data_IF_941057647714
#
_entry.id   IF_941057647714
#
_cell.length_a   1.000
_cell.length_b   1.000
_cell.length_c   1.000
_cell.angle_alpha   90.00
_cell.angle_beta   90.00
_cell.angle_gamma   90.00
#
_symmetry.space_group_name_H-M   'P 1'
#
loop_
_entity.id
_entity.type
_entity.pdbx_description
1 polymer ?
#
# COMPACT_ATOMS: atom_id res chain seq x y z
N UNK A 1 30.81 -21.57 -7.28
CA UNK A 1 30.04 -21.05 -6.46
C UNK A 1 30.23 -19.27 -6.38
N UNK A 2 29.17 -18.60 -6.72
CA UNK A 2 28.95 -17.59 -6.60
C UNK A 2 28.38 -17.25 -5.17
N UNK A 3 29.27 -16.23 -4.43
CA UNK A 3 28.60 -15.66 -3.42
C UNK A 3 27.48 -14.39 -3.32
N UNK A 4 26.35 -15.41 -2.22
CA UNK A 4 25.42 -14.92 -2.09
C UNK A 4 25.42 -13.72 -1.42
N UNK A 5 25.39 -11.89 -1.57
CA UNK A 5 25.16 -11.11 -0.68
C UNK A 5 24.12 -10.45 -0.21
N UNK A 6 22.88 -11.59 0.20
CA UNK A 6 21.51 -11.29 0.62
C UNK A 6 21.93 -11.61 1.79
N UNK A 7 21.77 -11.09 2.73
CA UNK A 7 21.25 -10.96 4.34
C UNK A 7 19.89 -11.95 4.29
N UNK A 8 20.10 -13.38 5.31
CA UNK A 8 18.72 -13.41 5.09
C UNK A 8 17.52 -12.53 6.01
N UNK A 9 16.50 -12.23 5.38
CA UNK A 9 15.30 -11.80 5.53
C UNK A 9 14.58 -12.66 6.04
N UNK A 10 14.82 -13.09 7.34
CA UNK A 10 13.72 -13.82 8.37
C UNK A 10 12.28 -13.58 8.54
N UNK A 11 11.67 -13.65 7.41
CA UNK A 11 10.28 -13.60 7.36
C UNK A 11 9.71 -14.24 8.00
N UNK A 12 9.02 -14.24 9.40
CA UNK A 12 8.80 -14.75 10.16
C UNK A 12 7.21 -15.57 9.61
N UNK A 13 7.12 -16.37 9.07
CA UNK A 13 5.87 -17.01 8.97
C UNK A 13 5.12 -17.60 9.82
N UNK A 14 3.84 -16.78 10.41
CA UNK A 14 2.98 -17.08 11.29
C UNK A 14 2.52 -17.98 9.91
N UNK A 15 2.43 -19.23 10.72
CA UNK A 15 1.82 -20.63 10.01
C UNK A 15 0.90 -20.59 10.69
N UNK A 16 -0.98 -19.87 10.40
CA UNK A 16 -1.73 -20.33 10.62
C UNK A 16 -2.26 -21.08 10.12
N UNK A 17 -2.51 -22.43 10.87
CA UNK A 17 -3.21 -23.62 10.76
C UNK A 17 -4.28 -23.74 10.67
N UNK A 18 -4.99 -23.59 9.40
CA UNK A 18 -6.21 -23.71 9.04
C UNK A 18 -6.74 -24.62 9.46
N UNK A 19 -7.40 -24.90 10.30
CA UNK A 19 -8.47 -26.31 11.20
C UNK A 19 -9.80 -25.68 10.50
N UNK A 20 -10.21 -27.06 9.91
CA UNK A 20 -11.79 -26.72 9.06
C UNK A 20 -12.33 -27.10 10.47
N UNK A 21 -13.09 -25.82 10.54
CA UNK A 21 -14.18 -26.04 11.51
C UNK A 21 -15.50 -26.00 11.07
N UNK A 22 -15.85 -27.27 10.78
CA UNK A 22 -17.97 -27.22 10.45
C UNK A 22 -18.53 -26.02 10.98
N UNK A 23 -19.73 -25.51 10.53
CA UNK A 23 -20.50 -24.62 11.09
C UNK A 23 -21.15 -24.96 12.13
N UNK A 24 -21.03 -24.58 13.53
CA UNK A 24 -21.61 -24.41 14.59
C UNK A 24 -21.39 -23.28 15.46
N UNK A 25 -22.36 -22.28 15.91
CA UNK A 25 -22.47 -20.85 16.39
C UNK A 25 -21.37 -20.74 17.13
N UNK A 26 -20.46 -19.70 16.73
CA UNK A 26 -19.06 -19.12 17.49
C UNK A 26 -20.00 -18.23 18.83
N UNK A 27 -20.21 -18.73 19.88
CA UNK A 27 -20.26 -18.11 21.32
C UNK A 27 -18.61 -18.04 21.73
N UNK A 28 -18.45 -16.34 21.42
CA UNK A 28 -17.05 -15.83 22.12
C UNK A 28 -17.46 -15.85 23.69
N UNK A 29 -17.44 -16.66 24.31
CA UNK A 29 -17.17 -16.12 25.97
C UNK A 29 -16.47 -15.67 26.29
N UNK A 30 -16.47 -14.16 26.20
CA UNK A 30 -15.41 -13.16 27.06
C UNK A 30 -15.27 -13.27 28.37
N UNK A 31 -14.22 -13.80 28.39
CA UNK A 31 -13.72 -14.04 30.18
C UNK A 31 -13.54 -13.03 30.90
N UNK A 32 -14.31 -12.13 31.87
CA UNK A 32 -14.37 -11.14 32.73
C UNK A 32 -12.87 -11.10 33.27
N UNK A 33 -12.22 -11.98 33.51
CA UNK A 33 -10.29 -11.81 33.70
C UNK A 33 -9.56 -11.32 32.85
N UNK A 34 -9.81 -10.81 31.78
CA UNK A 34 -8.25 -10.26 30.99
C UNK A 34 -7.60 -9.34 31.75
N UNK A 35 -6.52 -9.89 32.62
CA UNK A 35 -5.43 -9.29 32.98
C UNK A 35 -4.83 -8.60 32.00
N UNK A 36 -4.05 -7.69 32.23
CA UNK A 36 -3.44 -6.72 31.20
C UNK A 36 -2.53 -7.61 29.96
N UNK A 37 -2.73 -7.61 29.02
CA UNK A 37 -2.01 -8.98 27.52
C UNK A 37 -0.25 -8.45 28.16
N UNK A 38 -0.17 -9.54 28.32
CA UNK A 38 1.82 -10.10 28.76
C UNK A 38 2.23 -9.59 27.12
N UNK A 39 1.77 -9.00 26.03
CA UNK A 39 2.61 -8.31 24.99
C UNK A 39 2.23 -7.08 25.09
N UNK A 40 1.33 -6.03 25.82
CA UNK A 40 2.10 -5.36 26.55
C UNK A 40 3.10 -4.18 27.35
N UNK A 41 2.77 -5.11 27.99
CA UNK A 41 4.54 -5.11 28.80
C UNK A 41 5.45 -5.41 28.13
N UNK A 42 5.94 -6.58 27.43
CA UNK A 42 6.68 -6.43 26.30
C UNK A 42 6.99 -5.80 25.06
N UNK A 43 6.05 -5.24 24.76
CA UNK A 43 6.16 -4.22 23.47
C UNK A 43 6.86 -2.89 24.17
N UNK A 44 6.79 -2.42 25.28
CA UNK A 44 6.96 -1.06 26.13
C UNK A 44 8.41 -1.30 26.24
N UNK A 45 8.63 -2.50 26.49
CA UNK A 45 10.15 -3.02 26.89
C UNK A 45 11.28 -3.06 25.60
N UNK A 46 10.30 -3.62 24.17
CA UNK A 46 11.39 -3.63 23.24
C UNK A 46 11.33 -2.12 22.20
N UNK A 47 10.47 -1.09 22.41
CA UNK A 47 10.55 0.15 21.90
C UNK A 47 11.85 0.87 22.31
N UNK A 48 12.47 0.40 23.88
CA UNK A 48 13.53 1.32 24.24
C UNK A 48 14.43 0.47 23.92
N UNK A 49 14.38 -0.28 23.02
CA UNK A 49 15.91 -1.59 23.10
C UNK A 49 16.07 -1.69 21.50
N UNK A 50 15.34 -1.05 20.52
CA UNK A 50 15.75 -1.24 18.64
C UNK A 50 16.71 -0.43 18.54
N UNK A 51 17.93 -0.90 18.12
CA UNK A 51 19.04 -0.30 16.96
C UNK A 51 17.94 1.01 15.97
N UNK A 52 18.40 1.95 15.91
CA UNK A 52 17.69 2.92 14.67
C UNK A 52 18.20 1.59 13.33
N UNK A 53 17.14 1.41 12.40
CA UNK A 53 17.62 0.62 11.67
C UNK A 53 18.52 1.22 10.02
N UNK A 54 19.00 0.11 10.53
CA UNK A 54 20.42 0.56 9.08
C UNK A 54 19.96 1.33 7.84
N UNK A 55 19.74 2.41 7.37
CA UNK A 55 19.48 2.50 6.25
C UNK A 55 20.47 2.14 5.12
N UNK A 56 19.67 0.96 4.49
CA UNK A 56 20.28 0.58 3.50
C UNK A 56 19.98 1.79 2.25
N UNK A 57 21.08 1.92 2.02
CA UNK A 57 21.35 3.01 0.55
C UNK A 57 20.57 2.30 -0.75
N UNK A 58 19.79 2.94 -1.30
CA UNK A 58 18.60 2.72 -2.15
C UNK A 58 17.60 2.14 -2.23
N UNK A 59 17.61 1.81 -0.61
CA UNK A 59 15.50 1.71 -0.61
C UNK A 59 14.78 3.07 -0.83
N UNK A 60 13.60 2.86 -1.06
CA UNK A 60 12.95 4.27 -0.49
C UNK A 60 12.72 3.35 0.94
N UNK A 61 12.79 4.34 1.71
CA UNK A 61 12.58 4.51 3.24
C UNK A 61 12.61 2.62 3.44
N UNK A 62 13.19 2.24 4.41
CA UNK A 62 13.56 1.06 5.59
C UNK A 62 12.25 0.50 6.06
N UNK A 63 11.03 0.87 5.02
CA UNK A 63 9.97 0.95 5.56
C UNK A 63 8.76 0.17 5.27
N UNK A 64 9.02 -1.25 5.03
CA UNK A 64 8.77 -2.58 4.94
C UNK A 64 6.79 -2.44 5.70
N UNK A 65 7.29 -2.20 6.51
CA UNK A 65 5.68 -2.77 8.02
C UNK A 65 4.68 -2.18 7.10
N UNK A 66 3.80 -3.12 7.24
CA UNK A 66 2.70 -2.79 6.70
C UNK A 66 1.64 -1.63 8.10
N UNK A 67 0.31 -0.67 7.69
CA UNK A 67 0.03 -0.42 8.41
C UNK A 67 -0.17 -0.73 9.59
N UNK A 68 -0.89 -2.00 9.50
CA UNK A 68 -1.10 -3.30 10.68
C UNK A 68 -0.07 -3.58 11.51
N UNK A 69 0.76 -3.63 11.24
CA UNK A 69 2.03 -3.64 12.11
C UNK A 69 2.98 -2.50 13.04
N UNK A 70 2.88 -1.35 12.23
CA UNK A 70 2.84 -0.41 12.23
C UNK A 70 1.80 0.37 13.72
N UNK A 71 0.64 0.45 13.72
CA UNK A 71 -0.42 0.98 14.71
C UNK A 71 -1.24 -0.04 15.09
N UNK A 72 -0.71 -0.96 15.03
CA UNK A 72 -0.88 -2.40 16.31
C UNK A 72 -2.81 -2.05 16.46
N UNK A 73 -3.52 -2.07 18.09
CA UNK A 73 -4.33 -1.61 18.49
C UNK A 73 -5.08 -0.66 18.05
N UNK A 74 -4.80 0.46 17.26
CA UNK A 74 -4.85 1.98 16.82
C UNK A 74 -5.35 1.42 15.57
N UNK A 75 -4.67 0.22 14.38
CA UNK A 75 -5.05 -0.23 13.53
C UNK A 75 -6.82 -0.90 13.66
N UNK A 76 -6.56 -1.76 14.17
CA UNK A 76 -7.66 -2.70 14.49
C UNK A 76 -9.04 -1.95 14.74
N UNK A 77 -8.78 -1.15 16.04
CA UNK A 77 -9.82 -0.15 16.62
C UNK A 77 -10.22 0.68 15.36
N UNK A 78 -10.09 1.27 14.65
CA UNK A 78 -10.31 2.27 13.28
C UNK A 78 -11.02 0.85 12.58
N UNK A 79 -10.30 -0.13 11.81
CA UNK A 79 -11.11 -1.08 11.10
C UNK A 79 -12.38 -1.98 11.77
N UNK A 80 -12.63 -1.73 13.04
CA UNK A 80 -13.73 -2.35 13.89
C UNK A 80 -14.66 -1.37 14.41
N UNK A 81 -14.40 0.03 14.42
CA UNK A 81 -15.29 0.86 14.47
C UNK A 81 -16.13 1.81 13.28
N UNK A 82 -15.66 0.87 12.35
CA UNK A 82 -16.19 1.54 10.98
C UNK A 82 -16.31 3.00 10.65
N UNK A 83 -15.20 3.94 11.30
CA UNK A 83 -15.37 5.59 11.18
C UNK A 83 -15.32 5.71 9.75
N UNK A 84 -14.78 4.91 9.01
CA UNK A 84 -14.49 5.75 7.04
C UNK A 84 -15.41 4.41 6.56
N UNK A 85 -16.08 5.11 5.66
CA UNK A 85 -16.82 4.06 4.75
C UNK A 85 -16.43 3.03 3.83
N UNK A 86 -15.15 2.69 4.03
CA UNK A 86 -14.44 1.61 3.40
C UNK A 86 -13.00 1.55 4.42
N UNK A 87 -13.12 -0.08 4.33
CA UNK A 87 -11.72 -0.54 4.81
C UNK A 87 -10.13 0.01 4.81
N UNK A 88 -10.25 0.43 3.59
CA UNK A 88 -9.16 1.36 2.69
C UNK A 88 -8.85 2.79 3.12
N UNK A 89 -9.31 3.26 3.49
CA UNK A 89 -8.86 4.31 3.80
C UNK A 89 -7.79 4.85 4.63
N UNK A 90 -8.13 3.88 6.25
CA UNK A 90 -6.78 4.39 6.95
C UNK A 90 -5.86 3.72 6.74
N UNK A 91 -5.36 2.22 5.96
CA UNK A 91 -4.65 1.59 5.29
C UNK A 91 -3.47 2.97 4.71
N UNK A 92 -3.92 3.61 3.80
CA UNK A 92 -3.82 4.75 2.65
C UNK A 92 -3.22 5.99 3.50
N UNK A 93 -3.69 6.33 4.60
CA UNK A 93 -3.04 7.36 5.49
C UNK A 93 -2.17 7.19 5.38
N UNK A 94 -1.75 8.73 5.37
CA UNK A 94 -0.04 8.70 5.55
C UNK A 94 0.38 9.66 7.24
N UNK A 95 1.15 9.34 7.76
CA UNK A 95 0.78 10.08 9.59
C UNK A 95 1.75 11.12 9.50
N UNK A 96 1.28 12.15 10.11
CA UNK A 96 1.97 13.35 10.33
C UNK A 96 2.74 13.59 11.32
N UNK A 97 2.87 12.52 12.09
CA UNK A 97 4.30 12.51 12.88
C UNK A 97 4.85 10.76 12.95
N UNK A 98 5.89 10.77 14.04
CA UNK A 98 6.61 9.44 14.18
C UNK A 98 5.24 8.63 14.60
N UNK A 99 5.29 7.12 14.10
CA UNK A 99 4.27 6.23 14.33
C UNK A 99 4.13 5.91 15.91
N UNK A 100 5.60 5.72 16.42
CA UNK A 100 5.52 5.39 17.80
C UNK A 100 4.95 6.54 18.81
N UNK A 101 4.82 7.86 18.45
CA UNK A 101 4.69 9.07 18.95
C UNK A 101 3.25 9.00 19.22
N UNK A 102 2.39 8.44 17.59
CA UNK A 102 0.88 8.98 17.45
C UNK A 102 0.45 7.57 18.33
N UNK A 103 0.77 6.06 18.24
CA UNK A 103 0.87 4.86 18.86
C UNK A 103 0.49 4.72 20.62
N UNK A 104 1.99 6.39 20.93
CA UNK A 104 2.16 6.43 22.32
C UNK A 104 1.01 7.13 23.18
N UNK A 105 0.41 8.53 22.40
CA UNK A 105 -0.31 9.51 22.66
C UNK A 105 -1.63 8.57 22.88
N UNK A 106 -2.02 7.87 21.28
CA UNK A 106 -3.39 6.98 21.23
C UNK A 106 -3.64 6.18 22.41
N UNK A 107 -2.70 5.52 23.12
CA UNK A 107 -2.85 4.39 24.58
C UNK A 107 -3.09 5.41 25.34
N UNK A 108 -2.47 6.71 25.62
CA UNK A 108 -2.76 7.76 26.77
C UNK A 108 -4.64 8.11 26.56
N UNK A 109 -4.43 8.91 25.52
CA UNK A 109 -6.13 9.40 25.22
C UNK A 109 -7.31 8.19 25.22
N UNK A 110 -7.15 7.31 24.78
CA UNK A 110 -8.16 6.15 24.04
C UNK A 110 -9.14 6.03 25.32
N UNK A 111 -8.53 6.23 26.59
CA UNK A 111 -9.72 5.87 27.93
C UNK A 111 -10.44 6.96 28.34
N UNK A 112 -10.10 8.21 28.18
CA UNK A 112 -10.90 9.30 27.98
C UNK A 112 -12.19 9.19 27.61
N UNK A 113 -13.31 10.05 28.33
CA UNK A 113 -14.31 9.79 28.28
C UNK A 113 -14.99 10.23 27.11
N UNK A 114 -14.48 11.63 26.81
CA UNK A 114 -14.58 12.41 25.61
C UNK A 114 -13.71 12.09 24.11
N UNK A 115 -13.18 10.80 24.14
CA UNK A 115 -12.05 10.74 23.25
C UNK A 115 -13.00 10.21 21.59
N UNK A 116 -12.56 11.05 20.89
CA UNK A 116 -12.96 10.51 19.65
C UNK A 116 -12.22 10.34 18.49
N UNK A 117 -12.27 8.78 18.09
CA UNK A 117 -11.28 7.97 17.31
C UNK A 117 -11.24 8.85 16.29
N UNK A 118 -12.20 9.07 15.57
CA UNK A 118 -12.32 10.05 14.06
C UNK A 118 -11.43 11.13 14.15
N UNK A 119 -11.80 11.83 15.14
CA UNK A 119 -10.56 13.37 15.46
C UNK A 119 -9.29 12.80 15.81
N UNK A 120 -9.43 11.71 16.24
CA UNK A 120 -7.17 11.45 16.69
C UNK A 120 -7.06 11.31 15.07
N UNK A 121 -7.77 10.49 14.32
CA UNK A 121 -7.41 9.97 13.14
C UNK A 121 -7.04 11.26 12.07
N UNK A 122 -8.07 11.94 12.26
CA UNK A 122 -7.75 13.16 11.28
C UNK A 122 -6.99 14.02 11.81
N UNK A 123 -6.59 14.36 12.83
CA UNK A 123 -5.32 15.38 13.95
C UNK A 123 -3.98 14.93 13.39
N UNK A 124 -3.95 12.93 13.29
CA UNK A 124 -2.55 12.43 12.79
C UNK A 124 -2.31 11.66 12.14
N UNK A 125 -2.99 11.81 10.97
CA UNK A 125 -2.44 11.14 9.53
C UNK A 125 -3.47 12.70 8.39
N UNK A 126 -2.70 12.44 7.80
CA UNK A 126 -2.92 13.07 6.19
C UNK A 126 -4.26 11.96 5.81
N UNK A 127 -5.46 11.94 5.56
CA UNK A 127 -6.42 11.20 4.39
C UNK A 127 -6.03 11.10 3.56
N UNK A 128 -6.24 10.10 2.39
CA UNK A 128 -6.00 9.98 1.07
C UNK A 128 -6.99 10.46 0.22
N UNK A 129 -6.34 11.60 -0.64
CA UNK A 129 -7.41 12.48 -1.75
C UNK A 129 -7.98 11.39 -2.39
N UNK A 130 -9.48 11.54 -2.55
CA UNK A 130 -10.04 10.67 -3.78
C UNK A 130 -10.24 11.97 -5.41
N UNK A 131 -9.46 12.11 -6.19
CA UNK A 131 -9.34 12.60 -7.46
C UNK A 131 -10.31 12.36 -8.30
N UNK A 132 -11.27 11.25 -8.02
CA UNK A 132 -12.06 10.80 -8.90
C UNK A 132 -13.13 11.76 -8.85
N UNK A 133 -13.02 12.21 -7.49
CA UNK A 133 -14.81 13.96 -7.35
C UNK A 133 -14.32 14.61 -7.86
N UNK A 134 -13.26 14.77 -8.76
CA UNK A 134 -12.80 16.12 -9.39
C UNK A 134 -13.17 16.21 -10.95
N UNK A 135 -12.90 14.82 -11.73
CA UNK A 135 -13.51 14.40 -12.95
C UNK A 135 -15.30 14.48 -12.97
N UNK A 136 -15.46 15.41 -14.01
CA UNK A 136 -16.95 15.56 -14.70
C UNK A 136 -17.10 15.00 -15.82
N UNK A 137 -17.73 13.63 -16.31
CA UNK A 137 -17.87 12.79 -17.76
C UNK A 137 -18.53 14.11 -18.45
N UNK A 138 -18.11 14.48 -19.65
CA UNK A 138 -18.79 14.61 -20.42
C UNK A 138 -19.75 13.96 -21.57
N UNK A 139 -20.54 13.84 -21.75
CA UNK A 139 -21.56 12.92 -22.42
C UNK A 139 -21.56 13.03 -23.63
N UNK A 140 -21.46 14.63 -24.14
CA UNK A 140 -21.01 14.86 -25.91
C UNK A 140 -19.65 14.09 -26.25
N UNK A 141 -18.76 13.48 -25.37
CA UNK A 141 -17.85 13.08 -26.16
C UNK A 141 -17.65 11.80 -26.58
N UNK A 142 -16.96 10.98 -28.02
CA UNK A 142 -17.22 9.85 -28.09
C UNK A 142 -16.06 8.95 -26.84
N UNK A 143 -16.66 7.90 -27.33
CA UNK A 143 -15.82 7.12 -26.08
C UNK A 143 -13.96 7.35 -26.26
N UNK A 144 -13.43 7.38 -27.15
CA UNK A 144 -12.17 7.46 -27.48
C UNK A 144 -11.71 9.00 -26.64
N UNK A 145 -12.24 10.19 -27.35
CA UNK A 145 -11.90 11.25 -26.68
C UNK A 145 -12.32 11.18 -24.98
N UNK A 146 -13.19 10.98 -24.69
CA UNK A 146 -13.83 9.97 -23.00
C UNK A 146 -12.08 9.52 -22.26
N UNK A 147 -11.30 8.24 -23.06
CA UNK A 147 -10.67 8.01 -22.68
C UNK A 147 -9.42 8.92 -22.61
N UNK A 148 -9.19 9.51 -23.52
CA UNK A 148 -7.71 10.44 -23.72
C UNK A 148 -7.63 11.59 -22.81
N UNK A 149 -8.99 11.95 -22.16
CA UNK A 149 -9.10 13.19 -20.62
C UNK A 149 -8.92 12.72 -19.56
N UNK A 150 -8.92 11.03 -20.01
CA UNK A 150 -9.27 10.40 -18.36
C UNK A 150 -7.05 9.82 -17.94
N UNK A 151 -6.89 9.64 -19.05
CA UNK A 151 -5.22 9.47 -18.74
C UNK A 151 -4.44 10.87 -18.30
N UNK A 152 -4.50 11.58 -18.18
CA UNK A 152 -4.21 13.16 -17.36
C UNK A 152 -4.72 12.99 -15.67
N UNK A 153 -5.95 12.23 -15.83
CA UNK A 153 -6.34 12.68 -14.47
C UNK A 153 -6.28 11.67 -13.55
N UNK A 154 -5.75 10.01 -14.25
CA UNK A 154 -5.51 8.32 -13.57
C UNK A 154 -3.77 8.52 -13.53
N UNK A 155 -3.13 10.19 -14.08
CA UNK A 155 -1.74 10.00 -14.02
C UNK A 155 -1.49 10.47 -12.58
N UNK A 156 -0.15 9.53 -11.82
CA UNK A 156 0.64 10.15 -10.79
C UNK A 156 1.85 9.66 -11.57
N UNK A 157 2.69 11.65 -10.49
CA UNK A 157 4.00 11.66 -11.33
C UNK A 157 4.97 11.10 -9.67
N UNK A 158 6.24 10.82 -10.10
CA UNK A 158 6.93 10.40 -9.19
C UNK A 158 6.91 11.47 -7.92
N UNK A 159 6.73 11.16 -7.03
CA UNK A 159 7.09 11.87 -5.97
C UNK A 159 7.95 10.99 -4.44
N UNK A 160 8.60 11.63 -3.49
CA UNK A 160 8.92 11.32 -2.68
C UNK A 160 8.57 10.34 -1.84
N UNK A 161 9.12 9.89 -0.85
CA UNK A 161 8.75 8.85 -0.13
C UNK A 161 8.22 9.57 1.00
N UNK A 162 6.62 9.88 1.43
CA UNK A 162 6.50 10.49 2.47
C UNK A 162 6.99 9.28 3.35
N UNK A 163 7.51 9.81 4.95
CA UNK A 163 7.90 8.99 5.72
C UNK A 163 7.08 8.08 6.23
N UNK A 164 6.56 6.59 6.37
CA UNK A 164 6.41 5.86 7.22
C UNK A 164 4.85 5.95 6.06
N UNK A 165 4.48 6.57 5.27
CA UNK A 165 3.79 5.95 4.18
C UNK A 165 3.64 4.71 3.56
N UNK A 166 2.31 4.11 3.56
CA UNK A 166 2.15 2.50 2.66
C UNK A 166 2.40 2.84 1.70
N UNK A 167 2.46 3.70 0.75
CA UNK A 167 2.72 4.18 -0.45
C UNK A 167 4.66 3.87 -0.85
N UNK A 168 4.28 3.30 -1.49
CA UNK A 168 5.67 2.71 -1.97
C UNK A 168 6.36 3.51 -3.47
N UNK A 169 7.33 4.64 -3.18
CA UNK A 169 7.04 5.41 -4.38
C UNK A 169 7.90 4.88 -5.15
N UNK A 170 7.29 5.58 -6.57
CA UNK A 170 7.82 4.66 -7.73
C UNK A 170 9.06 5.92 -8.97
N UNK A 171 9.81 5.57 -9.69
CA UNK A 171 10.82 6.75 -10.31
C UNK A 171 10.44 7.28 -11.04
N UNK A 172 9.31 6.70 -11.95
CA UNK A 172 8.27 6.93 -13.33
C UNK A 172 7.12 7.63 -12.51
N UNK A 173 6.39 8.26 -13.66
CA UNK A 173 5.09 8.54 -13.76
C UNK A 173 4.08 7.27 -14.20
N UNK A 174 2.86 7.03 -13.56
CA UNK A 174 2.43 5.91 -13.44
C UNK A 174 0.96 5.93 -13.72
N UNK A 175 -0.17 5.05 -14.28
CA UNK A 175 -1.33 5.03 -13.71
C UNK A 175 -2.12 4.52 -12.78
N UNK A 176 -3.38 5.14 -12.72
CA UNK A 176 -3.77 4.25 -11.45
C UNK A 176 -5.05 3.64 -12.16
N UNK A 177 -5.73 2.99 -11.39
CA UNK A 177 -7.39 2.94 -11.69
C UNK A 177 -8.56 3.73 -11.53
N UNK A 178 -8.07 4.73 -10.64
CA UNK A 178 -9.43 5.76 -10.14
C UNK A 178 -9.64 5.52 -8.81
N UNK A 179 -10.56 6.48 -8.69
CA UNK A 179 -11.85 5.98 -7.37
C UNK A 179 -10.87 5.75 -6.20
N UNK A 180 -11.22 4.75 -5.20
CA UNK A 180 -10.49 4.66 -4.01
C UNK A 180 -9.05 3.87 -4.47
N UNK A 181 -8.88 3.87 -5.62
CA UNK A 181 -7.31 3.02 -6.20
C UNK A 181 -6.85 4.36 -6.69
N UNK A 182 -6.10 4.74 -5.47
CA UNK A 182 -4.74 5.77 -5.68
C UNK A 182 -3.43 4.75 -5.75
N UNK A 183 -3.01 4.37 -6.34
CA UNK A 183 -1.69 2.88 -6.30
C UNK A 183 -2.21 2.33 -7.87
N UNK A 184 -0.82 2.09 -8.30
CA UNK A 184 -0.85 1.20 -9.58
C UNK A 184 -1.13 -0.36 -9.12
N UNK A 185 -1.89 -1.19 -9.90
CA UNK A 185 -1.65 -2.81 -9.33
C UNK A 185 -1.45 -3.36 -10.88
N UNK A 186 -0.72 -4.59 -10.28
CA UNK A 186 0.23 -5.58 -11.28
C UNK A 186 -0.81 -6.28 -12.30
N UNK A 187 -1.19 -6.72 -12.71
CA UNK A 187 -2.20 -7.53 -13.85
C UNK A 187 -3.37 -6.08 -14.53
N UNK A 188 -3.70 -5.39 -13.57
CA UNK A 188 -4.80 -4.23 -14.19
C UNK A 188 -3.72 -3.64 -15.15
N UNK A 189 -2.71 -3.03 -14.61
CA UNK A 189 -1.57 -2.25 -15.35
C UNK A 189 -1.20 -2.64 -16.44
N UNK A 190 -1.35 -4.15 -17.36
CA UNK A 190 -1.41 -4.40 -18.32
C UNK A 190 -2.33 -4.18 -19.14
N UNK A 191 -3.67 -4.32 -18.97
CA UNK A 191 -4.94 -3.99 -20.01
C UNK A 191 -4.93 -1.79 -19.48
N UNK A 192 -4.37 -1.46 -18.68
CA UNK A 192 -3.89 -0.04 -18.77
C UNK A 192 -2.91 -0.08 -19.72
N UNK A 193 -2.05 -0.29 -20.26
CA UNK A 193 -0.73 -0.82 -20.92
C UNK A 193 -1.31 -0.52 -22.46
N UNK A 194 -2.13 -1.73 -22.70
CA UNK A 194 -2.98 -1.84 -23.96
C UNK A 194 -3.50 -0.80 -24.77
N UNK A 195 -4.22 0.08 -23.96
CA UNK A 195 -5.22 1.14 -24.12
C UNK A 195 -4.29 2.19 -23.88
N UNK A 196 -3.24 2.72 -23.57
CA UNK A 196 -1.61 3.78 -23.64
C UNK A 196 -1.42 3.17 -24.89
N UNK A 197 -0.64 2.32 -24.97
CA UNK A 197 -0.06 1.68 -26.96
C UNK A 197 -1.54 2.30 -27.71
N UNK A 198 -2.87 1.79 -28.04
CA UNK A 198 -3.77 2.41 -28.55
C UNK A 198 -4.16 3.54 -28.41
N UNK A 199 -3.92 4.72 -27.54
CA UNK A 199 -3.71 5.90 -27.76
C UNK A 199 -2.75 6.75 -27.62
N UNK A 200 -1.92 5.86 -28.09
CA UNK A 200 -0.13 6.64 -29.00
C UNK A 200 0.46 7.37 -27.61
N UNK A 201 0.45 6.54 -26.16
CA UNK A 201 1.34 7.37 -25.13
C UNK A 201 2.37 6.51 -24.84
N UNK A 202 3.10 6.35 -25.69
CA UNK A 202 4.31 5.72 -25.47
C UNK A 202 5.11 5.82 -24.62
N UNK A 203 5.04 7.32 -24.05
CA UNK A 203 5.87 8.13 -22.81
C UNK A 203 5.59 7.28 -21.41
N UNK A 204 4.08 7.04 -21.53
CA UNK A 204 3.36 6.35 -20.17
C UNK A 204 3.61 4.63 -20.12
N UNK A 205 3.73 4.48 -21.40
CA UNK A 205 3.61 3.03 -21.89
C UNK A 205 5.14 2.28 -21.39
N UNK A 206 6.17 3.24 -21.75
CA UNK A 206 8.00 3.00 -20.94
C UNK A 206 7.70 3.35 -19.57
N UNK A 207 7.22 4.19 -19.04
CA UNK A 207 6.77 4.78 -17.59
C UNK A 207 6.66 3.48 -16.85
N UNK A 208 5.67 3.00 -17.33
CA UNK A 208 4.80 1.73 -16.39
C UNK A 208 6.00 0.75 -16.83
N UNK A 209 6.39 -0.43 -17.58
CA UNK A 209 7.21 -0.74 -18.04
C UNK A 209 8.95 -0.61 -16.78
N UNK A 210 9.13 0.44 -16.65
CA UNK A 210 10.45 0.54 -16.27
C UNK A 210 10.20 0.81 -14.61
N UNK A 211 8.95 0.91 -14.41
CA UNK A 211 8.25 0.96 -12.93
C UNK A 211 8.51 -0.10 -12.60
N UNK A 212 7.98 -1.14 -13.31
CA UNK A 212 7.39 -2.98 -12.81
C UNK A 212 8.90 -3.31 -12.87
N UNK A 213 10.01 -3.17 -13.68
CA UNK A 213 11.59 -3.40 -13.60
C UNK A 213 12.49 -2.93 -12.37
N UNK A 214 11.91 -1.45 -11.88
CA UNK A 214 12.29 -1.60 -10.90
C UNK A 214 11.38 -2.04 -9.44
N UNK A 215 10.66 -2.40 -9.66
CA UNK A 215 9.79 -3.16 -8.52
C UNK A 215 10.79 -4.70 -8.45
N UNK A 216 10.57 -5.55 -9.20
CA UNK A 216 11.60 -6.15 -9.04
C UNK A 216 12.81 -6.23 -8.73
N UNK A 217 14.00 -5.21 -9.16
CA UNK A 217 15.06 -4.83 -8.79
C UNK A 217 15.10 -4.70 -7.68
N UNK A 218 14.09 -3.78 -6.74
CA UNK A 218 14.27 -3.48 -5.57
C UNK A 218 13.70 -4.17 -4.63
N UNK A 219 12.13 -5.32 -4.63
CA UNK A 219 11.95 -6.31 -4.18
C UNK A 219 11.49 -6.90 -4.11
N UNK A 220 12.53 -8.42 -5.68
CA UNK A 220 13.04 -8.97 -6.04
C UNK A 220 11.16 -9.78 -6.93
N UNK A 221 10.27 -9.00 -7.03
CA UNK A 221 9.16 -9.12 -7.38
C UNK A 221 8.12 -8.12 -7.44
N UNK A 222 7.16 -8.27 -8.73
CA UNK A 222 6.15 -7.06 -8.20
C UNK A 222 5.27 -7.29 -7.28
N UNK A 223 5.20 -6.69 -6.73
CA UNK A 223 3.86 -6.62 -5.39
C UNK A 223 2.50 -6.81 -5.94
N UNK A 224 1.45 -7.09 -5.50
CA UNK A 224 -0.13 -7.05 -6.15
C UNK A 224 -0.59 -5.03 -6.50
N UNK A 225 0.30 -4.58 -6.21
CA UNK A 225 0.32 -3.39 -5.89
C UNK A 225 1.51 -2.44 -5.07
N UNK A 226 1.41 -1.17 -5.23
CA UNK A 226 2.61 -0.04 -4.86
C UNK A 226 2.13 -0.09 -2.85
N UNK A 227 2.27 -1.15 -2.63
CA UNK A 227 1.58 -0.24 -1.11
C UNK A 227 2.45 -1.34 -0.17
N UNK A 228 2.82 -1.15 0.78
CA UNK A 228 3.79 -1.87 1.88
C UNK A 228 2.85 -3.20 2.11
N UNK A 229 1.55 -3.31 2.39
CA UNK A 229 1.09 -4.52 2.62
C UNK A 229 0.22 -5.33 1.39
N UNK A 230 0.97 -4.51 0.48
CA UNK A 230 1.06 -5.99 -1.30
C UNK A 230 1.99 -6.34 -0.97
N UNK A 231 3.21 -5.98 -0.07
CA UNK A 231 5.05 -6.73 -0.68
C UNK A 231 4.90 -8.31 -0.31
N UNK A 232 4.06 -8.59 0.83
CA UNK A 232 3.88 -10.41 0.90
C UNK A 232 3.16 -11.26 0.02
N UNK A 233 2.84 -10.32 -1.40
CA UNK A 233 1.61 -11.33 -2.46
C UNK A 233 2.06 -10.28 -3.61
N UNK A 234 2.30 -11.07 -4.90
CA UNK A 234 1.98 -10.64 -6.51
C UNK A 234 0.46 -11.00 -7.08
N UNK A 235 0.13 -10.56 -8.28
CA UNK A 235 -0.79 -10.67 -9.14
C UNK A 235 -0.45 -11.97 -9.74
N UNK A 236 -1.26 -12.47 -11.10
CA UNK A 236 -1.07 -13.24 -12.11
C UNK A 236 0.22 -12.66 -13.28
N UNK A 237 1.00 -13.34 -13.49
CA UNK A 237 2.44 -12.58 -13.95
C UNK A 237 2.40 -12.49 -15.30
N UNK A 238 1.93 -11.47 -15.87
CA UNK A 238 2.02 -10.69 -16.92
C UNK A 238 3.01 -9.49 -17.64
N UNK A 239 4.08 -9.90 -16.80
CA UNK A 239 5.22 -8.80 -17.05
C UNK A 239 5.89 -8.92 -18.38
N UNK A 240 5.82 -10.26 -18.84
CA UNK A 240 6.48 -10.95 -19.75
C UNK A 240 5.13 -10.06 -21.33
N UNK A 241 4.12 -10.13 -21.07
CA UNK A 241 3.50 -9.19 -22.35
C UNK A 241 3.65 -7.69 -22.27
N UNK A 242 3.69 -6.92 -20.83
CA UNK A 242 3.49 -5.76 -20.63
C UNK A 242 5.43 -5.49 -21.87
N UNK A 243 6.15 -6.67 -21.98
CA UNK A 243 7.73 -6.29 -22.84
C UNK A 243 6.99 -6.92 -24.13
N UNK A 244 6.03 -7.32 -24.28
CA UNK A 244 5.70 -7.74 -25.54
C UNK A 244 5.19 -6.42 -26.69
N UNK A 245 3.98 -5.28 -25.77
CA UNK A 245 3.95 -4.22 -26.88
C UNK A 245 4.70 -3.63 -27.22
N UNK A 246 6.61 -3.80 -26.56
CA UNK A 246 7.40 -2.67 -27.40
C UNK A 246 7.91 -3.24 -28.83
N UNK A 247 7.49 -4.79 -28.75
CA UNK A 247 8.10 -5.26 -29.78
C UNK A 247 6.91 -5.47 -31.33
N UNK A 248 5.58 -5.51 -30.78
CA UNK A 248 4.74 -5.46 -31.89
C UNK A 248 4.37 -3.82 -32.58
N UNK A 249 4.56 -2.63 -31.49
CA UNK A 249 4.63 -1.46 -32.24
C UNK A 249 6.00 -1.01 -32.82
N UNK A 250 7.11 -1.94 -33.14
CA UNK A 250 8.02 -1.33 -33.63
C UNK A 250 9.34 -0.59 -33.18
N UNK A 251 8.89 -0.42 -31.82
CA UNK A 251 9.80 0.36 -31.01
C UNK A 251 10.68 -0.27 -30.58
N UNK A 252 11.57 -0.53 -31.99
CA UNK A 252 12.97 -1.87 -31.75
C UNK A 252 13.70 -0.53 -31.67
N UNK A 253 14.63 -0.50 -30.41
CA UNK A 253 15.69 0.11 -30.47
C UNK A 253 16.03 1.72 -29.61
N UNK A 254 15.75 1.55 -28.44
CA UNK A 254 16.62 2.58 -27.44
C UNK A 254 17.42 2.06 -26.82
#
# INVERSE_FOLDING_TARGET
APNSRYPEVRIAMFSQKLRHVEDDELRIDIDPCYEADPYELKLDEMIDAEPEPEVIEGLPASDALTPADRYLELFTNVQKSRIFADSKTFPDCAPKHDPLDILRNYRKVKRQPDFDLRQFVEDNFWLPESQSDIYISDPSLTLKEHIDKLWPVLTREPQDHIPWSSLLALPQAYIVPGGRFSETYYWDSYFTMLGLAESGREDLLKCMADNFAWLIETYGHIPNGNRTYYLSRSQPPVFALMVELFEEDGVRGA
#
